data_IF_704354624806
#
_entry.id   IF_704354624806
#
_cell.length_a   1.000
_cell.length_b   1.000
_cell.length_c   1.000
_cell.angle_alpha   90.00
_cell.angle_beta   90.00
_cell.angle_gamma   90.00
#
_symmetry.space_group_name_H-M   'P 1'
#
loop_
_entity.id
_entity.type
_entity.pdbx_description
1 polymer ?
#
# COMPACT_ATOMS: atom_id res chain seq x y z
N UNK A 1 21.62 -13.17 -5.55
CA UNK A 1 21.70 -13.10 -4.47
C UNK A 1 20.95 -14.50 -3.83
N UNK A 2 21.55 -14.58 -2.57
CA UNK A 2 20.32 -15.87 -1.84
C UNK A 2 19.56 -15.37 -0.93
N UNK A 3 18.42 -16.56 -0.51
CA UNK A 3 17.08 -16.31 0.09
C UNK A 3 17.96 -16.08 1.53
N UNK A 4 17.03 -15.29 2.33
CA UNK A 4 17.09 -15.59 3.63
C UNK A 4 16.15 -15.63 4.41
N UNK A 5 15.87 -16.36 5.22
CA UNK A 5 14.97 -16.91 6.56
C UNK A 5 15.15 -16.65 7.54
N UNK A 6 14.15 -16.10 8.11
CA UNK A 6 13.99 -16.06 9.89
C UNK A 6 13.30 -17.19 10.67
N UNK A 7 14.28 -17.98 11.21
CA UNK A 7 14.26 -18.72 12.36
C UNK A 7 13.35 -18.84 13.81
N UNK A 8 12.47 -19.23 13.65
CA UNK A 8 11.34 -18.78 14.91
C UNK A 8 11.41 -20.40 15.70
N UNK A 9 11.68 -20.55 17.15
CA UNK A 9 11.55 -21.74 18.15
C UNK A 9 10.49 -21.35 19.21
N UNK A 10 9.95 -22.54 19.37
CA UNK A 10 9.13 -22.72 20.02
C UNK A 10 9.40 -22.53 21.67
N UNK A 11 9.06 -21.67 22.27
CA UNK A 11 8.78 -21.09 24.26
C UNK A 11 9.04 -22.04 25.28
N UNK A 12 10.13 -22.43 25.83
CA UNK A 12 9.82 -23.50 26.42
C UNK A 12 9.36 -23.14 28.12
N UNK A 13 8.96 -21.60 28.29
CA UNK A 13 8.52 -21.03 29.08
C UNK A 13 7.23 -20.83 29.05
N UNK A 14 6.60 -20.99 30.47
CA UNK A 14 5.24 -20.77 30.72
C UNK A 14 4.62 -19.30 30.90
N UNK A 15 3.82 -19.03 30.10
CA UNK A 15 3.13 -17.81 30.64
C UNK A 15 3.82 -16.71 29.68
N UNK A 16 4.82 -16.98 28.86
CA UNK A 16 5.47 -16.39 27.43
C UNK A 16 5.38 -16.24 26.19
N UNK A 17 5.50 -15.31 25.15
CA UNK A 17 4.96 -15.89 23.69
C UNK A 17 5.82 -17.09 23.18
N UNK A 18 4.73 -17.32 22.48
CA UNK A 18 4.51 -19.00 22.22
C UNK A 18 5.79 -19.17 21.21
N UNK A 19 6.49 -18.32 20.73
CA UNK A 19 7.33 -18.61 19.31
C UNK A 19 8.39 -16.79 19.46
N UNK A 20 9.87 -17.97 19.64
CA UNK A 20 11.14 -16.35 19.76
C UNK A 20 11.70 -16.81 18.78
N UNK A 21 12.16 -15.58 18.33
CA UNK A 21 13.21 -15.52 17.04
C UNK A 21 14.91 -15.79 17.55
N UNK A 22 14.78 -16.74 16.34
CA UNK A 22 16.47 -17.87 16.87
C UNK A 22 17.82 -16.85 16.31
N UNK A 23 17.32 -16.83 14.67
CA UNK A 23 18.38 -16.44 13.90
C UNK A 23 17.71 -16.16 12.42
N UNK A 24 18.73 -15.35 11.76
CA UNK A 24 18.62 -15.67 9.71
C UNK A 24 19.50 -16.67 9.89
N UNK A 25 19.06 -16.94 8.52
CA UNK A 25 19.61 -18.70 7.88
C UNK A 25 19.87 -17.91 6.67
N UNK A 26 20.77 -18.41 5.46
CA UNK A 26 20.92 -18.53 4.07
C UNK A 26 20.36 -19.84 3.59
N UNK A 27 19.97 -20.00 2.71
CA UNK A 27 19.12 -20.62 1.74
C UNK A 27 20.11 -21.83 2.55
N UNK A 28 21.59 -22.20 2.24
CA UNK A 28 21.99 -23.21 2.06
C UNK A 28 23.43 -23.48 3.53
N UNK A 29 22.46 -22.42 4.68
CA UNK A 29 22.94 -22.54 6.03
C UNK A 29 22.65 -24.31 6.56
N UNK A 30 23.88 -24.68 6.80
CA UNK A 30 24.00 -25.72 7.28
C UNK A 30 22.89 -26.14 8.30
N UNK A 31 22.88 -24.73 9.63
CA UNK A 31 22.34 -24.88 10.52
C UNK A 31 20.80 -24.89 9.92
N UNK A 32 20.65 -24.94 9.23
CA UNK A 32 18.63 -25.42 9.09
C UNK A 32 18.66 -26.23 9.74
N UNK A 33 17.57 -26.79 10.39
CA UNK A 33 16.81 -28.30 10.72
C UNK A 33 16.74 -28.92 9.29
N UNK A 34 17.31 -30.33 9.08
CA UNK A 34 17.11 -31.04 8.03
C UNK A 34 15.21 -31.48 7.74
N UNK A 35 15.01 -31.11 9.05
CA UNK A 35 13.27 -31.59 8.93
C UNK A 35 12.62 -30.48 8.19
N UNK A 36 13.17 -29.32 7.91
CA UNK A 36 12.54 -27.99 7.33
C UNK A 36 13.13 -27.72 5.89
N UNK A 37 14.35 -28.36 5.42
CA UNK A 37 14.98 -28.04 4.31
C UNK A 37 13.93 -28.21 2.98
N UNK A 38 13.03 -29.10 3.16
CA UNK A 38 11.90 -29.57 2.37
C UNK A 38 10.90 -28.95 1.94
N UNK A 39 10.57 -27.90 3.19
CA UNK A 39 9.46 -27.33 2.99
C UNK A 39 9.66 -25.55 3.52
N UNK A 40 10.79 -25.21 3.00
CA UNK A 40 11.23 -24.00 2.99
C UNK A 40 10.42 -22.85 2.45
N UNK A 41 10.07 -21.79 3.30
CA UNK A 41 8.56 -21.01 2.65
C UNK A 41 9.13 -20.24 1.24
N UNK A 42 8.51 -20.54 0.21
CA UNK A 42 8.50 -19.84 -1.26
C UNK A 42 8.47 -18.39 -0.84
N UNK A 43 8.98 -17.50 -1.82
CA UNK A 43 8.84 -16.29 -1.91
C UNK A 43 7.12 -16.27 -2.37
N UNK A 44 6.48 -15.18 -1.67
CA UNK A 44 5.33 -14.59 -1.59
C UNK A 44 4.84 -14.17 -2.94
N UNK A 45 4.24 -14.83 -3.73
CA UNK A 45 3.38 -14.17 -5.24
C UNK A 45 2.45 -13.90 -4.88
N UNK A 46 1.88 -12.48 -3.94
CA UNK A 46 0.46 -11.29 -4.11
C UNK A 46 -0.30 -11.88 -5.45
N UNK A 47 0.43 -11.96 -6.60
CA UNK A 47 -0.90 -11.46 -7.80
C UNK A 47 -1.09 -13.28 -8.49
N UNK A 48 -0.88 -14.42 -7.69
CA UNK A 48 -0.48 -15.57 -8.62
C UNK A 48 -1.65 -16.06 -8.81
N UNK A 49 -3.07 -15.40 -8.28
CA UNK A 49 -4.62 -15.52 -8.13
C UNK A 49 -5.19 -14.73 -9.33
N UNK A 50 -4.27 -13.83 -9.06
CA UNK A 50 -4.94 -12.75 -9.87
C UNK A 50 -4.24 -11.70 -10.41
N UNK A 51 -3.28 -12.33 -11.55
CA UNK A 51 -2.24 -11.65 -12.29
C UNK A 51 -1.90 -9.76 -12.70
N UNK A 52 -3.65 -9.78 -13.35
CA UNK A 52 -4.54 -8.48 -13.61
C UNK A 52 -4.28 -7.38 -12.50
N UNK A 53 -4.36 -7.65 -11.23
CA UNK A 53 -3.75 -6.91 -10.75
C UNK A 53 -3.06 -6.09 -9.89
N UNK A 54 -2.46 -6.84 -11.14
CA UNK A 54 -0.91 -5.90 -10.95
C UNK A 54 -0.57 -4.34 -11.55
N UNK A 55 -1.68 -4.14 -12.84
CA UNK A 55 -2.15 -3.34 -13.30
C UNK A 55 -3.72 -2.12 -12.60
N UNK A 56 -3.89 -0.87 -12.58
CA UNK A 56 -4.52 -0.62 -12.52
C UNK A 56 -5.51 -0.59 -13.77
N UNK A 57 -7.29 -0.99 -13.66
CA UNK A 57 -7.48 -0.60 -15.31
C UNK A 57 -8.31 0.46 -15.48
N UNK A 58 -7.50 1.50 -16.14
CA UNK A 58 -8.40 3.05 -16.11
C UNK A 58 -10.12 2.18 -16.85
N UNK A 59 -10.02 1.51 -17.62
CA UNK A 59 -12.35 1.57 -18.17
C UNK A 59 -12.84 1.06 -16.86
N UNK A 60 -12.56 1.03 -15.65
CA UNK A 60 -13.44 1.19 -14.76
C UNK A 60 -13.58 2.24 -14.02
N UNK A 61 -15.08 2.54 -13.79
CA UNK A 61 -14.72 3.91 -13.04
C UNK A 61 -14.41 4.15 -11.26
N UNK A 62 -13.74 5.45 -10.80
CA UNK A 62 -13.53 5.61 -9.88
C UNK A 62 -14.57 6.23 -9.09
N UNK A 63 -14.86 5.95 -8.10
CA UNK A 63 -16.29 6.35 -6.49
C UNK A 63 -15.52 6.65 -5.56
N UNK A 64 -16.50 7.97 -4.99
CA UNK A 64 -15.47 8.60 -4.14
C UNK A 64 -16.36 9.54 -3.73
N UNK A 65 -16.22 9.61 -1.86
CA UNK A 65 -16.71 11.00 -1.38
C UNK A 65 -15.81 11.37 -0.36
N UNK A 66 -15.36 12.84 -1.03
CA UNK A 66 -14.29 13.35 -0.29
C UNK A 66 -14.99 13.98 0.73
N UNK A 67 -16.25 14.26 1.28
CA UNK A 67 -16.80 14.85 2.45
C UNK A 67 -16.59 13.82 3.80
N UNK A 68 -16.86 12.81 3.08
CA UNK A 68 -17.08 11.42 4.00
C UNK A 68 -15.52 11.21 4.72
N UNK A 69 -14.22 11.08 3.48
CA UNK A 69 -12.84 10.66 3.51
C UNK A 69 -12.52 11.71 4.22
N UNK A 70 -12.68 12.81 4.28
CA UNK A 70 -12.09 13.89 5.15
C UNK A 70 -12.42 14.18 6.69
N UNK A 71 -13.89 13.86 6.76
CA UNK A 71 -14.40 13.89 8.54
C UNK A 71 -13.67 13.24 9.04
N UNK A 72 -13.47 11.86 8.42
CA UNK A 72 -13.32 10.41 9.16
C UNK A 72 -11.39 10.44 9.47
N UNK A 73 -10.82 11.16 8.47
CA UNK A 73 -9.20 11.23 8.17
C UNK A 73 -8.59 12.81 8.23
N UNK A 74 -9.52 13.49 8.51
CA UNK A 74 -8.30 15.33 8.66
C UNK A 74 -7.55 15.16 8.92
N UNK A 75 -7.04 14.39 10.31
CA UNK A 75 -5.71 14.49 11.11
C UNK A 75 -4.78 13.60 10.53
N UNK A 76 -5.08 12.93 8.96
CA UNK A 76 -3.93 12.62 8.31
C UNK A 76 -3.59 13.22 7.16
N UNK A 77 -4.18 14.86 6.46
CA UNK A 77 -3.90 15.99 6.09
C UNK A 77 -2.57 16.89 6.44
N UNK A 78 -1.84 17.05 5.76
CA UNK A 78 -0.71 17.22 6.08
C UNK A 78 -1.05 19.53 7.05
N UNK A 79 -0.43 19.93 8.06
CA UNK A 79 -0.72 20.79 9.16
C UNK A 79 -1.02 21.98 7.94
N UNK A 80 -0.18 22.06 7.59
CA UNK A 80 -0.98 23.03 6.27
C UNK A 80 -2.19 23.23 5.65
N UNK A 81 -2.69 21.74 5.20
CA UNK A 81 -3.98 21.98 4.88
C UNK A 81 -5.32 21.51 5.95
N UNK A 82 -4.88 21.00 6.84
CA UNK A 82 -5.72 21.57 8.50
C UNK A 82 -5.93 22.66 8.62
N UNK A 83 -5.80 23.59 8.61
CA UNK A 83 -5.53 25.17 8.56
C UNK A 83 -6.61 25.16 7.60
N UNK A 84 -6.78 25.42 6.50
CA UNK A 84 -8.22 25.66 5.55
C UNK A 84 -9.49 24.83 5.77
N UNK A 85 -10.75 25.69 5.68
CA UNK A 85 -11.33 25.52 5.94
C UNK A 85 -12.13 24.34 5.10
N UNK A 86 -12.82 23.29 5.86
CA UNK A 86 -13.26 21.90 5.36
C UNK A 86 -13.83 22.23 4.10
N UNK A 87 -14.97 22.78 3.45
CA UNK A 87 -15.24 23.15 2.11
C UNK A 87 -14.04 23.44 1.57
N UNK A 88 -13.34 24.26 1.51
CA UNK A 88 -12.54 24.86 0.55
C UNK A 88 -11.27 23.28 0.43
N UNK A 89 -11.00 22.64 1.51
CA UNK A 89 -10.15 21.23 1.02
C UNK A 89 -10.92 20.42 -0.15
N UNK A 90 -12.37 20.44 0.42
CA UNK A 90 -13.04 19.25 -0.32
C UNK A 90 -13.52 19.74 -1.92
N UNK A 91 -13.65 21.20 -1.74
CA UNK A 91 -13.46 21.51 -2.95
C UNK A 91 -12.35 21.30 -4.11
N UNK A 92 -11.17 21.46 -3.54
CA UNK A 92 -9.72 20.92 -4.07
C UNK A 92 -9.68 19.57 -3.96
N UNK A 93 -10.14 18.88 -3.70
CA UNK A 93 -9.81 17.60 -3.52
C UNK A 93 -10.92 16.79 -4.57
N UNK A 94 -12.23 17.17 -4.75
CA UNK A 94 -12.90 16.63 -5.81
C UNK A 94 -12.28 17.43 -7.27
N UNK A 95 -12.27 18.60 -7.61
CA UNK A 95 -11.52 19.32 -8.48
C UNK A 95 -9.69 18.35 -8.72
N UNK A 96 -9.01 18.17 -7.65
CA UNK A 96 -8.02 17.49 -8.03
C UNK A 96 -8.28 15.75 -8.31
N UNK A 97 -9.02 15.12 -8.03
CA UNK A 97 -9.30 14.46 -8.07
C UNK A 97 -10.04 13.76 -9.41
N UNK A 98 -10.55 14.49 -10.40
CA UNK A 98 -11.37 14.57 -11.84
C UNK A 98 -9.53 14.62 -12.35
N UNK A 99 -8.88 15.93 -12.06
CA UNK A 99 -7.88 16.02 -13.11
C UNK A 99 -7.22 14.81 -12.61
N UNK A 100 -6.61 14.02 -11.54
CA UNK A 100 -6.14 12.47 -11.23
C UNK A 100 -6.76 11.34 -12.17
N UNK A 101 -7.81 11.27 -12.10
CA UNK A 101 -8.24 10.68 -13.00
C UNK A 101 -7.76 10.43 -14.48
N UNK A 102 -7.89 11.89 -15.53
CA UNK A 102 -7.25 11.92 -16.63
C UNK A 102 -5.99 11.68 -16.49
N UNK A 103 -5.20 12.05 -15.73
CA UNK A 103 -3.69 11.94 -15.80
C UNK A 103 -3.63 9.81 -15.70
N UNK A 104 -4.64 9.22 -15.06
CA UNK A 104 -4.33 8.31 -14.99
C UNK A 104 -4.21 7.84 -16.00
N UNK A 105 -5.52 7.87 -16.15
CA UNK A 105 -5.60 7.44 -18.09
C UNK A 105 -4.52 7.50 -19.02
N UNK A 106 -3.89 8.59 -18.67
CA UNK A 106 -2.73 8.73 -20.07
C UNK A 106 -1.40 8.02 -19.47
N UNK A 107 -1.47 7.29 -18.22
CA UNK A 107 -0.64 6.65 -17.44
C UNK A 107 -0.89 5.95 -16.38
N UNK A 108 -1.27 4.75 -16.92
CA UNK A 108 -1.86 4.40 -15.42
C UNK A 108 -0.59 3.87 -14.35
N UNK A 109 0.69 3.70 -14.93
CA UNK A 109 1.82 3.28 -13.76
C UNK A 109 2.12 4.16 -12.71
N UNK A 110 0.64 5.53 -13.05
CA UNK A 110 0.79 6.46 -12.22
C UNK A 110 0.53 5.70 -10.40
N UNK A 111 -0.79 4.72 -10.67
CA UNK A 111 -1.15 3.80 -9.52
C UNK A 111 -0.11 2.97 -8.90
N UNK A 112 0.37 2.41 -8.11
CA UNK A 112 1.10 1.64 -7.31
C UNK A 112 -0.14 0.56 -6.47
N UNK A 113 0.46 -0.63 -6.98
CA UNK A 113 -0.40 -1.59 -6.26
C UNK A 113 0.51 -1.79 -4.52
N UNK A 114 -0.60 -2.08 -3.38
CA UNK A 114 -0.40 -1.98 -2.52
C UNK A 114 -0.85 -3.24 -1.64
N UNK A 115 -0.83 -4.09 -0.63
CA UNK A 115 -1.31 -5.02 0.20
C UNK A 115 -2.00 -4.56 1.17
N UNK A 116 -3.18 -4.58 1.84
CA UNK A 116 -3.55 -4.15 3.11
C UNK A 116 -4.73 -5.16 3.29
N UNK A 117 -4.79 -5.48 4.35
CA UNK A 117 -6.01 -6.39 4.94
C UNK A 117 -6.18 -7.60 4.05
N UNK A 118 -5.36 -8.39 3.68
CA UNK A 118 -5.26 -9.03 2.84
C UNK A 118 -5.66 -9.32 1.64
N UNK A 119 -5.63 -7.82 1.21
CA UNK A 119 -6.61 -7.65 -0.30
C UNK A 119 -5.33 -6.54 -1.07
N UNK A 120 -4.82 -6.92 -2.26
CA UNK A 120 -4.83 -5.68 -2.95
C UNK A 120 -5.25 -4.49 -2.84
N UNK A 121 -4.73 -3.61 -2.63
CA UNK A 121 -5.39 -2.18 -3.14
C UNK A 121 -4.69 -1.38 -4.32
N UNK A 122 -5.02 -0.22 -4.25
CA UNK A 122 -3.74 0.70 -5.12
C UNK A 122 -3.70 1.47 -4.89
N UNK A 123 -2.86 2.94 -5.06
CA UNK A 123 -2.66 3.98 -4.08
C UNK A 123 -2.17 5.05 -5.39
N UNK A 124 -3.28 5.85 -5.54
CA UNK A 124 -2.85 7.10 -6.53
C UNK A 124 -2.42 8.38 -5.90
N UNK A 125 -1.56 8.87 -6.59
CA UNK A 125 -0.91 10.22 -6.32
C UNK A 125 -2.27 11.74 -6.36
N UNK A 126 -2.70 12.13 -5.27
CA UNK A 126 -3.24 13.27 -5.46
C UNK A 126 -2.84 14.42 -5.30
N UNK A 127 -2.94 15.69 -5.92
CA UNK A 127 -2.58 16.89 -6.02
C UNK A 127 -2.93 17.50 -5.10
N UNK A 128 -2.55 18.78 -3.58
CA UNK A 128 -3.02 19.63 -3.30
C UNK A 128 -2.33 20.61 -3.29
N UNK A 129 -2.52 21.74 -3.86
CA UNK A 129 -1.48 23.22 -4.12
C UNK A 129 0.28 22.42 -4.02
N UNK A 130 1.13 22.50 -3.50
CA UNK A 130 2.33 21.52 -3.45
C UNK A 130 2.67 20.45 -2.96
N UNK A 131 1.50 20.00 -2.27
CA UNK A 131 1.27 18.64 -2.01
C UNK A 131 1.10 17.48 -2.62
N UNK A 132 1.30 16.00 -2.35
CA UNK A 132 1.09 15.42 -3.26
C UNK A 132 0.32 13.40 -1.78
N UNK A 133 -1.01 13.81 -1.86
CA UNK A 133 -1.63 13.31 -0.68
C UNK A 133 -1.94 11.71 -1.49
N UNK A 134 -1.50 10.39 -1.11
CA UNK A 134 -1.47 9.37 -1.34
C UNK A 134 -3.09 9.13 -1.24
N UNK A 135 -3.75 8.29 -2.00
CA UNK A 135 -5.47 7.39 -1.81
C UNK A 135 -5.46 6.61 -2.08
N UNK A 136 -6.17 5.78 -1.35
CA UNK A 136 -6.11 4.04 -1.07
C UNK A 136 -7.09 3.95 -1.94
N UNK A 137 -7.25 3.33 -3.08
CA UNK A 137 -8.37 2.76 -3.65
C UNK A 137 -8.53 1.15 -3.86
N UNK A 138 -9.59 0.57 -3.14
CA UNK A 138 -10.30 -0.66 -3.73
C UNK A 138 -10.87 -0.95 -4.94
N UNK A 139 -10.60 -2.23 -5.23
CA UNK A 139 -11.30 -2.69 -6.52
C UNK A 139 -12.23 -3.39 -6.30
N UNK A 140 -13.40 -2.95 -6.59
CA UNK A 140 -14.58 -3.59 -6.89
C UNK A 140 -14.96 -4.38 -8.10
N UNK A 141 -16.13 -5.32 -8.12
CA UNK A 141 -16.11 -5.84 -9.61
C UNK A 141 -16.34 -4.95 -10.46
N UNK A 142 -17.01 -3.80 -10.42
CA UNK A 142 -17.28 -3.19 -12.18
C UNK A 142 -16.76 -1.61 -11.93
N UNK A 143 -16.26 -1.54 -10.69
CA UNK A 143 -15.58 0.28 -10.62
C UNK A 143 -14.05 0.07 -9.20
N UNK A 144 -13.73 0.96 -9.25
CA UNK A 144 -12.89 1.46 -8.39
C UNK A 144 -13.84 2.50 -6.77
N UNK A 145 -13.42 2.49 -5.76
CA UNK A 145 -13.57 3.12 -4.78
C UNK A 145 -12.31 3.53 -4.20
N UNK A 146 -12.28 4.78 -3.51
CA UNK A 146 -11.82 5.80 -2.87
C UNK A 146 -12.04 5.45 -1.51
N UNK A 147 -11.08 5.31 -0.82
CA UNK A 147 -11.85 4.46 0.55
C UNK A 147 -11.00 5.98 1.71
N UNK A 148 -10.02 6.25 1.51
CA UNK A 148 -9.40 7.05 2.11
C UNK A 148 -8.04 7.46 1.85
N UNK A 149 -7.41 9.00 2.50
CA UNK A 149 -6.31 9.90 2.14
C UNK A 149 -5.29 8.91 2.81
N UNK A 150 -4.07 8.57 2.90
CA UNK A 150 -3.33 8.36 3.75
C UNK A 150 -1.68 9.14 4.42
N UNK A 151 -1.29 8.62 4.92
CA UNK A 151 -0.02 9.77 5.25
C UNK A 151 0.96 9.11 4.46
N UNK A 152 2.22 9.64 4.11
CA UNK A 152 3.64 9.04 2.83
C UNK A 152 4.00 8.19 3.51
N UNK A 153 4.03 8.25 5.02
CA UNK A 153 4.47 7.30 5.73
C UNK A 153 3.70 5.85 5.24
N UNK A 154 2.69 5.76 5.43
CA UNK A 154 1.97 4.60 5.69
C UNK A 154 1.42 4.03 4.10
N UNK A 155 1.48 4.95 2.99
CA UNK A 155 1.74 4.68 2.01
C UNK A 155 3.11 4.22 1.08
N UNK A 156 4.17 4.25 2.21
CA UNK A 156 5.28 3.63 1.51
C UNK A 156 5.05 2.13 2.18
N UNK A 157 4.95 2.54 3.48
CA UNK A 157 4.78 0.89 4.35
C UNK A 157 3.80 -0.20 3.32
N UNK A 158 2.80 -0.14 3.07
CA UNK A 158 2.06 -0.66 2.68
C UNK A 158 2.28 -1.06 0.95
N UNK A 159 2.93 0.06 -0.08
CA UNK A 159 3.62 -0.36 -0.99
C UNK A 159 4.83 -1.15 -0.95
N UNK A 160 5.93 -1.37 -0.07
CA UNK A 160 6.96 -1.99 -0.11
C UNK A 160 6.50 -3.48 0.10
N UNK A 161 5.55 -3.62 -0.04
CA UNK A 161 5.18 -5.24 0.28
C UNK A 161 5.03 -5.47 -1.00
N UNK A 162 4.83 -5.24 -1.97
CA UNK A 162 4.67 -5.63 -3.44
C UNK A 162 5.58 -5.14 -4.51
N UNK A 163 5.64 -3.95 -3.89
CA UNK A 163 6.51 -2.73 -5.27
C UNK A 163 7.37 -2.13 -4.55
N UNK A 164 8.93 -2.28 -4.95
CA UNK A 164 9.57 -0.92 -4.59
C UNK A 164 9.27 0.48 -5.01
N UNK A 165 8.50 1.35 -4.70
CA UNK A 165 7.52 2.78 -4.69
C UNK A 165 9.13 3.43 -5.62
N UNK A 166 8.87 3.80 -6.84
CA UNK A 166 9.94 4.98 -7.63
C UNK A 166 10.43 6.12 -6.90
N UNK A 167 11.65 6.92 -6.49
CA UNK A 167 11.46 7.98 -5.77
C UNK A 167 11.15 9.38 -5.78
N UNK A 168 10.66 9.18 -6.95
CA UNK A 168 9.35 10.17 -7.32
C UNK A 168 8.31 10.42 -6.98
N UNK A 169 7.25 9.21 -6.84
CA UNK A 169 6.35 8.87 -6.93
C UNK A 169 4.88 9.71 -5.70
N UNK A 170 5.62 9.90 -4.79
CA UNK A 170 5.04 11.07 -3.99
C UNK A 170 6.08 12.65 -3.62
N UNK A 171 7.09 12.89 -4.65
CA UNK A 171 8.22 13.51 -4.49
C UNK A 171 7.55 14.47 -6.11
N UNK A 172 7.66 15.61 -5.09
CA UNK A 172 8.05 17.24 -6.09
C UNK A 172 9.12 17.55 -6.83
N UNK A 173 9.64 16.89 -7.95
CA UNK A 173 10.98 17.79 -8.39
C UNK A 173 9.95 18.89 -9.33
#
# INVERSE_FOLDING_TARGET
GEEIFMLFTKNSRPNEQEWFFNSFYRSSDHDIPQNMRGSLPEHIDYFASNPQDMYFNTKLNVLYNMEHIVEENFTRLPEGIQQLDKSIIITILNSSTEQMKKRILRNNRLVVPQYYNKRIMYLAPLRFGKDTLPLAIEKHIDSYRINTILTPGMAYCNARLIMKPESNWLNNK
#
